data_IF_061935300684
#
_entry.id   IF_061935300684
#
_cell.length_a   1.000
_cell.length_b   1.000
_cell.length_c   1.000
_cell.angle_alpha   90.00
_cell.angle_beta   90.00
_cell.angle_gamma   90.00
#
_symmetry.space_group_name_H-M   'P 1'
#
loop_
_entity.id
_entity.type
_entity.pdbx_description
1 polymer ?
#
# COMPACT_ATOMS: atom_id res chain seq x y z
N UNK A 1 6.46 -3.08 28.16
CA UNK A 1 6.57 -1.31 28.28
C UNK A 1 7.11 -0.95 27.04
N UNK A 2 8.09 -1.55 26.39
CA UNK A 2 9.08 -0.88 25.26
C UNK A 2 8.51 -1.43 23.94
N UNK A 3 7.94 -1.98 23.78
CA UNK A 3 7.07 -2.16 22.51
C UNK A 3 6.16 -0.97 21.90
N UNK A 4 5.64 -0.62 23.19
CA UNK A 4 4.73 0.86 22.32
C UNK A 4 5.25 1.73 21.71
N UNK A 5 6.27 2.04 22.53
CA UNK A 5 6.71 2.90 21.53
C UNK A 5 7.20 3.25 20.00
N UNK A 6 7.69 1.61 19.84
CA UNK A 6 8.24 1.12 18.20
C UNK A 6 6.93 1.26 17.19
N UNK A 7 6.06 0.70 17.84
CA UNK A 7 4.25 0.87 16.65
C UNK A 7 4.24 2.19 17.25
N UNK A 8 3.77 2.91 18.23
CA UNK A 8 3.75 4.33 18.32
C UNK A 8 3.97 5.03 16.63
N UNK A 9 5.20 5.10 17.23
CA UNK A 9 6.38 5.34 15.40
C UNK A 9 6.06 5.22 14.56
N UNK A 10 5.81 4.03 14.52
CA UNK A 10 5.18 2.98 13.21
C UNK A 10 4.18 3.50 12.30
N UNK A 11 3.18 3.62 13.40
CA UNK A 11 1.61 4.07 13.45
C UNK A 11 1.49 5.63 12.46
N UNK A 12 2.04 6.62 13.54
CA UNK A 12 2.61 7.98 13.61
C UNK A 12 3.22 8.44 12.28
N UNK A 13 4.25 7.89 11.67
CA UNK A 13 5.06 7.79 10.19
C UNK A 13 3.82 7.62 9.01
N UNK A 14 3.35 6.34 9.04
CA UNK A 14 2.44 5.60 8.33
C UNK A 14 1.27 6.99 8.06
N UNK A 15 0.38 7.65 9.14
CA UNK A 15 -0.21 8.57 9.27
C UNK A 15 0.13 9.55 8.51
N UNK A 16 1.23 10.05 8.92
CA UNK A 16 2.27 11.62 8.14
C UNK A 16 2.55 11.15 6.44
N UNK A 17 2.78 10.05 5.97
CA UNK A 17 2.87 9.44 4.67
C UNK A 17 1.41 9.41 4.13
N UNK A 18 0.44 8.33 4.77
CA UNK A 18 -0.63 8.55 4.36
C UNK A 18 -1.63 10.29 3.70
N UNK A 19 -1.28 11.21 4.79
CA UNK A 19 -1.79 12.49 4.86
C UNK A 19 -1.05 13.21 3.80
N UNK A 20 -0.08 12.80 3.34
CA UNK A 20 1.05 13.89 2.31
C UNK A 20 0.20 12.74 0.90
N UNK A 21 -0.12 11.66 0.96
CA UNK A 21 -0.54 10.99 -0.12
C UNK A 21 -1.84 11.46 -0.51
N UNK A 22 -2.84 11.76 0.33
CA UNK A 22 -3.99 12.67 0.02
C UNK A 22 -3.82 13.59 -0.13
N UNK A 23 -3.28 14.77 0.42
CA UNK A 23 -2.68 16.14 -0.14
C UNK A 23 -2.30 16.34 -1.86
N UNK A 24 -1.87 14.76 -2.11
CA UNK A 24 -1.11 15.25 -3.38
C UNK A 24 -2.61 15.04 -4.83
N UNK A 25 -3.53 14.48 -3.82
CA UNK A 25 -4.83 13.98 -4.52
C UNK A 25 -4.94 12.58 -4.58
N UNK A 26 -4.85 11.78 -3.44
CA UNK A 26 -5.12 10.26 -3.18
C UNK A 26 -6.45 10.33 -2.28
N UNK A 27 -7.83 10.03 -3.39
CA UNK A 27 -8.99 9.69 -2.62
C UNK A 27 -9.02 8.18 -2.31
N UNK A 28 -8.58 7.46 -3.03
CA UNK A 28 -8.91 5.73 -3.11
C UNK A 28 -7.70 5.54 -2.96
N UNK A 29 -8.11 4.02 -1.80
CA UNK A 29 -7.41 3.14 -1.58
C UNK A 29 -7.15 2.18 -1.56
N UNK A 30 -6.62 0.89 -2.33
CA UNK A 30 -7.57 -0.24 -2.12
C UNK A 30 -6.05 -1.13 -0.74
N UNK A 31 -6.60 -1.65 0.09
CA UNK A 31 -5.84 -2.34 0.77
C UNK A 31 -5.86 -3.76 0.90
N UNK A 32 -5.06 -4.64 0.46
CA UNK A 32 -4.44 -5.92 0.77
C UNK A 32 -3.87 -6.22 2.02
N UNK A 33 -4.93 -7.32 2.71
CA UNK A 33 -4.34 -7.60 4.40
C UNK A 33 -2.92 -8.09 4.26
N UNK A 34 -2.17 -7.41 4.93
CA UNK A 34 -0.70 -8.10 5.87
C UNK A 34 -0.07 -7.69 6.82
N UNK A 35 0.30 -8.66 7.85
CA UNK A 35 1.18 -8.09 9.19
C UNK A 35 1.96 -6.93 8.83
N UNK A 36 2.73 -6.75 7.87
CA UNK A 36 3.95 -5.89 7.52
C UNK A 36 3.52 -4.63 7.18
N UNK A 37 2.05 -4.53 6.87
CA UNK A 37 1.72 -3.42 6.57
C UNK A 37 0.58 -2.83 7.27
N UNK A 38 0.57 -3.55 8.49
CA UNK A 38 -0.61 -3.21 9.39
C UNK A 38 -0.31 -1.71 9.98
N UNK A 39 0.32 -1.21 10.17
CA UNK A 39 0.80 0.23 10.77
C UNK A 39 -0.25 1.17 9.69
N UNK A 40 -0.13 0.82 8.24
CA UNK A 40 -0.48 1.92 7.43
C UNK A 40 -2.14 1.16 6.83
N UNK A 41 -2.25 -0.10 7.29
CA UNK A 41 -3.66 -0.39 7.81
C UNK A 41 -4.29 0.54 8.34
N UNK A 42 -4.01 0.69 9.84
CA UNK A 42 -4.27 0.84 10.69
C UNK A 42 -4.74 2.33 10.79
N UNK A 43 -3.39 2.93 10.13
CA UNK A 43 -3.38 4.59 9.82
C UNK A 43 -4.51 5.00 8.98
N UNK A 44 -4.56 4.21 7.88
CA UNK A 44 -5.52 4.10 6.29
C UNK A 44 -7.02 4.47 7.01
N UNK A 45 -7.25 3.09 8.23
CA UNK A 45 -8.32 3.20 8.62
C UNK A 45 -8.82 4.33 9.50
N UNK A 46 -7.98 4.91 10.01
CA UNK A 46 -8.27 6.25 11.05
C UNK A 46 -8.62 7.33 10.00
N UNK A 47 -8.02 7.65 9.18
CA UNK A 47 -8.22 8.63 8.25
C UNK A 47 -9.54 8.37 7.20
N UNK A 48 -10.13 7.04 7.27
CA UNK A 48 -11.15 6.73 6.52
C UNK A 48 -12.19 7.03 7.27
N UNK A 49 -11.86 6.64 9.03
CA UNK A 49 -13.37 7.33 9.45
C UNK A 49 -13.32 8.73 9.77
N UNK A 50 -12.56 9.29 9.04
CA UNK A 50 -12.57 10.82 9.09
C UNK A 50 -13.09 11.60 7.72
N UNK A 51 -13.58 10.33 6.89
CA UNK A 51 -14.11 10.45 5.81
C UNK A 51 -12.90 11.40 4.72
N UNK A 52 -11.08 11.11 5.11
CA UNK A 52 -10.67 11.87 3.94
C UNK A 52 -9.94 10.83 3.26
N UNK A 53 -10.16 9.89 3.22
CA UNK A 53 -10.02 8.75 2.09
C UNK A 53 -11.08 7.60 2.35
N UNK A 54 -10.97 6.65 0.50
CA UNK A 54 -11.96 5.91 0.74
C UNK A 54 -11.13 4.25 0.52
N UNK A 55 -11.75 3.50 1.20
CA UNK A 55 -11.09 2.09 1.28
C UNK A 55 -11.33 1.10 0.73
N UNK A 56 -10.90 0.49 0.21
CA UNK A 56 -11.51 -1.05 -0.86
C UNK A 56 -10.64 -1.89 0.19
N UNK A 57 -11.23 -3.15 -0.02
CA UNK A 57 -10.36 -4.34 0.66
C UNK A 57 -10.59 -5.30 -0.46
N UNK A 58 -8.92 -5.68 -0.30
CA UNK A 58 -8.46 -6.78 -1.54
C UNK A 58 -7.81 -7.92 -1.10
N UNK A 59 -8.34 -9.10 -1.21
CA UNK A 59 -7.76 -10.36 -1.33
C UNK A 59 -6.55 -10.63 -1.78
N UNK A 60 -6.40 -10.50 -3.37
CA UNK A 60 -5.65 -10.24 -3.98
C UNK A 60 -4.92 -9.51 -4.66
N UNK A 61 -4.02 -9.44 -4.37
CA UNK A 61 -2.90 -8.13 -5.20
C UNK A 61 -3.01 -7.74 -6.51
N UNK A 62 -2.84 -8.78 -7.39
CA UNK A 62 -2.77 -8.43 -8.92
C UNK A 62 -4.06 -8.39 -9.49
N UNK A 63 -5.43 -8.24 -8.42
CA UNK A 63 -6.97 -7.68 -8.56
C UNK A 63 -6.88 -6.21 -7.82
N UNK A 64 -6.16 -6.11 -7.47
CA UNK A 64 -5.87 -4.75 -6.00
C UNK A 64 -5.37 -3.59 -6.67
N UNK A 65 -4.22 -4.40 -7.62
CA UNK A 65 -3.70 -3.29 -8.88
C UNK A 65 -4.46 -2.73 -9.88
N UNK A 66 -5.17 -3.83 -10.79
CA UNK A 66 -5.92 -3.66 -11.75
C UNK A 66 -7.53 -2.90 -11.31
N UNK A 67 -7.86 -2.81 -9.83
CA UNK A 67 -8.83 -2.16 -9.35
C UNK A 67 -8.21 -0.76 -9.20
N UNK A 68 -7.29 -0.26 -8.94
CA UNK A 68 -7.01 0.62 -8.71
C UNK A 68 -6.52 1.23 -10.21
N UNK A 69 -5.94 0.71 -11.14
CA UNK A 69 -6.15 1.21 -12.23
C UNK A 69 -7.29 1.55 -12.98
N UNK A 70 -8.33 1.18 -12.87
CA UNK A 70 -9.62 1.19 -13.14
C UNK A 70 -10.34 2.49 -12.45
N UNK A 71 -10.39 2.67 -11.27
CA UNK A 71 -10.39 4.31 -10.47
C UNK A 71 -9.58 5.12 -11.06
N UNK A 72 -8.24 4.77 -10.78
CA UNK A 72 -7.38 5.83 -11.49
C UNK A 72 -8.02 6.36 -13.08
N UNK A 73 -8.55 5.24 -13.71
CA UNK A 73 -8.91 5.45 -15.14
C UNK A 73 -10.41 6.80 -15.02
N UNK A 74 -11.19 5.91 -14.37
CA UNK A 74 -12.95 6.36 -14.28
C UNK A 74 -12.88 7.87 -13.71
N UNK A 75 -11.89 8.03 -12.73
CA UNK A 75 -11.91 9.27 -11.83
C UNK A 75 -10.60 10.10 -12.29
N UNK A 76 -9.82 10.03 -12.93
CA UNK A 76 -8.80 11.06 -13.73
C UNK A 76 -7.83 11.36 -12.34
N UNK A 77 -7.79 10.85 -11.00
CA UNK A 77 -7.05 11.17 -10.16
C UNK A 77 -6.58 9.77 -9.66
N UNK A 78 -5.30 10.20 -8.50
CA UNK A 78 -4.48 9.30 -8.15
C UNK A 78 -5.01 8.18 -7.31
N UNK A 79 -4.96 6.84 -7.31
CA UNK A 79 -5.54 5.87 -6.68
C UNK A 79 -3.63 5.13 -6.16
N UNK A 80 -4.16 4.19 -4.84
CA UNK A 80 -3.32 3.93 -3.69
C UNK A 80 -3.63 2.67 -3.70
N UNK A 81 -2.45 1.94 -3.52
CA UNK A 81 -2.64 0.26 -3.29
C UNK A 81 -1.58 0.03 -2.36
N UNK A 82 -1.93 -0.38 -1.57
CA UNK A 82 -1.55 -0.92 -0.30
C UNK A 82 -1.03 -2.82 0.44
N UNK A 83 0.19 -3.03 0.32
CA UNK A 83 0.49 -4.05 0.33
C UNK A 83 1.72 -4.75 1.15
N UNK A 84 1.32 -6.25 1.84
CA UNK A 84 2.80 -6.59 2.26
C UNK A 84 3.80 -6.73 1.39
N UNK A 85 4.68 -7.37 1.78
CA UNK A 85 6.04 -7.48 1.43
C UNK A 85 6.05 -8.76 0.07
N UNK A 86 7.06 -9.67 -0.43
CA UNK A 86 7.36 -10.25 -1.03
C UNK A 86 6.37 -10.37 -1.82
N UNK A 87 5.74 -11.60 -2.30
CA UNK A 87 4.99 -12.47 -4.19
C UNK A 87 3.70 -11.23 -3.92
N UNK A 88 3.21 -10.34 -2.55
CA UNK A 88 2.24 -9.31 -3.26
C UNK A 88 3.07 -8.12 -3.97
N UNK A 89 4.20 -7.79 -3.84
CA UNK A 89 5.10 -6.80 -4.87
C UNK A 89 5.28 -7.44 -6.13
N UNK A 90 5.15 -8.25 -6.46
CA UNK A 90 5.55 -8.81 -7.59
C UNK A 90 4.09 -9.49 -8.12
N UNK A 91 2.94 -9.28 -7.70
CA UNK A 91 1.67 -9.59 -8.42
C UNK A 91 1.03 -8.34 -8.90
N UNK A 92 1.83 -6.81 -8.08
CA UNK A 92 1.20 -5.74 -9.02
C UNK A 92 1.98 -5.46 -10.11
N UNK A 93 2.73 -5.84 -10.65
CA UNK A 93 4.23 -5.79 -11.77
C UNK A 93 2.58 -5.75 -13.24
N UNK A 94 1.69 -7.04 -13.48
CA UNK A 94 0.67 -6.43 -14.60
C UNK A 94 0.04 -5.45 -14.33
N UNK A 95 -0.42 -4.74 -13.51
CA UNK A 95 -0.68 -3.70 -13.23
C UNK A 95 0.17 -2.58 -13.79
N UNK A 96 0.87 -2.40 -13.15
CA UNK A 96 1.96 -1.22 -12.87
C UNK A 96 2.52 -1.47 -14.73
N UNK A 97 2.75 -2.07 -15.19
CA UNK A 97 2.77 -2.00 -17.15
C UNK A 97 1.90 -1.64 -17.61
N UNK A 98 0.80 -1.76 -17.14
CA UNK A 98 -0.60 -1.15 -18.00
C UNK A 98 -0.96 -0.12 -17.54
N UNK A 99 -0.49 0.42 -16.54
CA UNK A 99 -0.93 2.17 -15.90
C UNK A 99 0.34 2.95 -16.80
N UNK A 100 1.84 1.91 -16.87
CA UNK A 100 2.54 2.95 -17.13
C UNK A 100 1.94 2.80 -19.19
N UNK A 101 1.41 1.95 -19.71
CA UNK A 101 1.42 1.79 -21.31
C UNK A 101 0.11 3.06 -21.31
N UNK A 102 -1.19 2.95 -20.60
CA UNK A 102 -2.25 4.15 -20.34
C UNK A 102 -2.41 5.34 -19.83
N UNK A 103 -0.75 5.47 -19.50
CA UNK A 103 -0.14 6.57 -18.43
C UNK A 103 -1.25 7.20 -17.19
N UNK A 104 -1.89 6.19 -16.57
CA UNK A 104 -2.46 6.46 -15.46
C UNK A 104 -1.58 6.46 -13.89
N UNK A 105 -2.06 7.19 -13.61
CA UNK A 105 -1.43 7.40 -11.78
C UNK A 105 -1.93 6.69 -11.30
N UNK A 106 -0.82 5.89 -10.95
CA UNK A 106 -1.05 4.21 -9.26
C UNK A 106 0.04 4.59 -8.26
N UNK A 107 -0.44 4.50 -7.21
CA UNK A 107 0.60 4.70 -6.07
C UNK A 107 1.10 3.33 -5.78
N UNK A 108 1.86 2.24 -5.61
CA UNK A 108 1.86 1.41 -5.08
C UNK A 108 3.07 1.53 -3.53
N UNK A 109 2.15 1.31 -2.23
CA UNK A 109 2.67 1.39 -1.01
C UNK A 109 3.16 0.15 -0.93
N UNK A 110 4.29 -0.66 -0.62
CA UNK A 110 4.58 -2.00 -0.49
C UNK A 110 5.82 -1.63 1.31
N UNK A 111 5.07 -2.76 1.37
CA UNK A 111 6.25 -3.28 2.86
C UNK A 111 7.14 -3.84 2.56
N UNK A 112 8.28 -3.76 3.17
CA UNK A 112 8.99 -4.90 2.88
C UNK A 112 10.22 -5.19 4.14
N UNK A 113 10.80 -6.65 3.94
CA UNK A 113 11.36 -6.92 5.16
C UNK A 113 12.68 -6.04 5.49
N UNK A 114 13.03 -6.19 7.04
CA UNK A 114 14.44 -6.01 7.49
C UNK A 114 15.52 -6.65 6.24
N UNK A 115 16.32 -5.57 6.57
CA UNK A 115 17.75 -5.90 5.77
C UNK A 115 18.51 -7.38 6.57
N UNK A 116 17.86 -8.05 7.63
CA UNK A 116 18.53 -8.97 8.95
C UNK A 116 17.88 -10.36 8.43
N UNK A 117 16.49 -10.01 7.53
CA UNK A 117 15.75 -11.18 6.91
C UNK A 117 16.22 -11.31 5.67
N UNK A 118 16.71 -10.67 4.85
CA UNK A 118 17.15 -10.71 3.43
C UNK A 118 18.19 -11.79 3.38
N UNK A 119 18.00 -12.28 2.18
CA UNK A 119 19.16 -14.13 2.11
C UNK A 119 19.22 -15.00 3.18
N UNK A 120 18.50 -14.80 4.30
CA UNK A 120 18.87 -16.09 5.10
C UNK A 120 17.29 -17.00 5.09
N UNK A 121 16.35 -17.05 3.69
CA UNK A 121 15.42 -18.47 3.65
C UNK A 121 14.04 -17.76 4.22
N UNK A 122 13.81 -16.62 4.71
CA UNK A 122 12.89 -15.96 5.41
C UNK A 122 11.62 -15.87 4.31
N UNK A 123 10.69 -16.70 4.84
CA UNK A 123 9.79 -16.52 4.44
C UNK A 123 8.66 -15.27 3.44
N UNK A 124 8.41 -15.06 2.50
CA UNK A 124 7.98 -13.98 1.55
C UNK A 124 8.66 -12.65 1.46
N UNK A 125 9.86 -13.58 1.69
CA UNK A 125 11.24 -12.46 1.16
C UNK A 125 11.71 -12.56 -0.42
N UNK A 126 11.31 -11.81 -1.42
CA UNK A 126 12.13 -11.26 -2.67
C UNK A 126 12.74 -10.00 -2.66
N UNK A 127 13.65 -9.87 -3.54
CA UNK A 127 14.03 -8.49 -4.30
C UNK A 127 13.28 -7.93 -4.79
N UNK A 128 13.11 -6.80 -4.28
CA UNK A 128 11.96 -5.83 -4.49
C UNK A 128 12.50 -4.46 -5.14
N UNK A 129 13.54 -4.20 -4.89
CA UNK A 129 14.42 -3.26 -5.93
C UNK A 129 14.64 -3.14 -7.75
#
# INVERSE_FOLDING_TARGET
>A
IMTSSIECKNFLRSLQLLDLLIKIGVQNLILCPGSRSAPLAIAAGELNKLGMVNIFNSIDERSAGFHSLGISTASGNLSLVITTSGTAVSNLLPAAVEADRSCKGIIFLTADRPLRLKDCGANQTVNQE
#
